data_IF_636965162500
#
_entry.id   IF_636965162500
#
_cell.length_a   1.000
_cell.length_b   1.000
_cell.length_c   1.000
_cell.angle_alpha   90.00
_cell.angle_beta   90.00
_cell.angle_gamma   90.00
#
_symmetry.space_group_name_H-M   'P 1'
#
loop_
_entity.id
_entity.type
_entity.pdbx_description
1 polymer ?
#
# COMPACT_ATOMS: atom_id res chain seq x y z
N UNK A 1 32.51 15.97 39.41
CA UNK A 1 31.01 16.96 39.34
C UNK A 1 30.13 17.29 38.05
N UNK A 2 30.64 16.75 36.89
CA UNK A 2 30.15 16.84 35.47
C UNK A 2 28.96 16.12 35.39
N UNK A 3 29.53 14.30 35.82
CA UNK A 3 28.91 13.03 35.66
C UNK A 3 27.25 13.40 36.32
N UNK A 4 27.37 13.80 37.15
CA UNK A 4 26.16 13.56 38.23
C UNK A 4 25.33 14.62 38.07
N UNK A 5 25.22 15.49 37.17
CA UNK A 5 24.30 16.49 36.76
C UNK A 5 23.69 15.86 35.10
N UNK A 6 24.47 15.15 34.71
CA UNK A 6 24.19 14.44 32.89
C UNK A 6 23.18 13.17 33.36
N UNK A 7 23.83 12.56 34.62
CA UNK A 7 22.75 11.35 35.16
C UNK A 7 20.98 11.98 35.03
N UNK A 8 20.40 12.51 35.20
CA UNK A 8 19.18 12.87 35.45
C UNK A 8 19.01 13.32 34.23
N UNK A 9 19.73 13.94 32.87
CA UNK A 9 19.25 14.29 31.98
C UNK A 9 19.16 13.24 30.73
N UNK A 10 20.21 12.04 30.97
CA UNK A 10 20.15 10.78 30.68
C UNK A 10 18.58 9.98 31.21
N UNK A 11 18.66 10.12 31.94
CA UNK A 11 17.46 9.48 32.76
C UNK A 11 15.92 10.19 32.14
N UNK A 12 16.12 11.03 31.47
CA UNK A 12 14.73 11.96 31.07
C UNK A 12 14.90 12.19 29.70
N UNK A 13 16.09 11.72 29.13
CA UNK A 13 15.72 11.54 27.48
C UNK A 13 15.55 9.89 27.41
N UNK A 14 15.64 9.05 27.98
CA UNK A 14 15.77 7.25 27.98
C UNK A 14 13.97 7.14 28.22
N UNK A 15 13.47 7.83 29.10
CA UNK A 15 12.13 8.19 29.74
C UNK A 15 11.40 8.73 28.59
N UNK A 16 11.75 9.76 27.37
CA UNK A 16 10.92 9.97 27.02
C UNK A 16 10.97 9.21 25.54
N UNK A 17 12.10 8.88 25.20
CA UNK A 17 12.44 7.56 23.94
C UNK A 17 11.58 6.32 24.36
N UNK A 18 11.35 6.31 25.21
CA UNK A 18 10.46 5.04 25.82
C UNK A 18 9.51 5.42 25.96
N UNK A 19 8.65 6.58 26.24
CA UNK A 19 7.37 7.12 25.68
C UNK A 19 7.01 7.14 24.52
N UNK A 20 7.60 7.66 23.91
CA UNK A 20 7.33 7.74 22.04
C UNK A 20 7.61 6.49 21.91
N UNK A 21 8.68 5.33 22.17
CA UNK A 21 7.90 3.83 21.75
C UNK A 21 6.56 3.60 22.19
N UNK A 22 6.47 3.47 23.39
CA UNK A 22 5.17 2.92 24.07
C UNK A 22 3.95 3.93 23.62
N UNK A 23 3.97 4.95 22.77
CA UNK A 23 2.96 5.77 22.24
C UNK A 23 2.89 4.68 20.55
N UNK A 24 4.14 4.39 20.53
CA UNK A 24 4.50 4.10 18.29
C UNK A 24 3.46 2.74 18.83
N UNK A 25 3.52 1.78 19.86
CA UNK A 25 3.20 0.35 20.21
C UNK A 25 1.66 0.22 19.37
N UNK A 26 1.02 2.14 19.63
CA UNK A 26 -0.43 1.06 19.57
C UNK A 26 -0.91 1.84 18.48
N UNK A 27 -0.44 2.47 17.43
CA UNK A 27 -1.06 3.01 16.48
C UNK A 27 -1.00 2.05 14.86
N UNK A 28 -1.14 1.51 14.41
CA UNK A 28 -1.61 0.65 13.06
C UNK A 28 -0.73 1.25 12.44
N UNK A 29 0.25 0.97 11.97
CA UNK A 29 1.93 1.21 11.05
C UNK A 29 0.93 1.69 9.27
N UNK A 30 0.52 0.39 8.67
CA UNK A 30 -0.02 0.76 7.36
C UNK A 30 -1.74 0.44 7.51
N UNK A 31 -2.27 1.31 6.30
CA UNK A 31 -3.66 0.69 5.87
C UNK A 31 -3.09 0.42 4.38
N UNK A 32 -3.25 -0.71 4.19
CA UNK A 32 -3.17 -1.31 2.56
C UNK A 32 -4.06 -1.10 1.95
N UNK A 33 -4.78 -0.36 0.89
CA UNK A 33 -6.22 -0.15 0.28
C UNK A 33 -5.83 -1.40 -1.03
N UNK A 34 -6.59 -2.01 -1.21
CA UNK A 34 -6.85 -3.14 -2.20
C UNK A 34 -8.08 -2.65 -2.77
N UNK A 35 -8.41 -2.06 -3.82
CA UNK A 35 -9.32 -1.83 -5.09
C UNK A 35 -10.02 -3.24 -5.63
N UNK A 36 -11.34 -3.10 -5.28
CA UNK A 36 -11.46 -4.94 -5.67
C UNK A 36 -12.40 -4.72 -6.83
N UNK A 37 -12.12 -5.21 -7.85
CA UNK A 37 -12.81 -5.14 -8.88
C UNK A 37 -12.87 -6.61 -10.06
N UNK A 38 -13.38 -7.60 -9.77
CA UNK A 38 -13.17 -9.14 -9.92
C UNK A 38 -14.38 -9.42 -11.83
N UNK A 39 -14.80 -7.81 -12.33
CA UNK A 39 -15.66 -7.82 -13.15
C UNK A 39 -14.40 -7.85 -14.51
N UNK A 40 -14.64 -8.26 -15.14
CA UNK A 40 -13.74 -7.97 -16.53
C UNK A 40 -13.72 -7.03 -17.47
N UNK A 41 -12.74 -6.61 -17.83
CA UNK A 41 -12.73 -5.24 -18.98
C UNK A 41 -12.05 -5.64 -19.80
N UNK A 42 -11.93 -5.06 -20.77
CA UNK A 42 -10.83 -5.01 -21.77
C UNK A 42 -9.41 -4.34 -21.31
N UNK A 43 -8.85 -5.76 -21.60
CA UNK A 43 -7.16 -5.25 -20.89
C UNK A 43 -6.68 -5.74 -19.38
N UNK A 44 -8.23 -6.13 -18.90
CA UNK A 44 -7.73 -6.91 -17.18
C UNK A 44 -7.04 -8.04 -17.39
N UNK A 45 -6.47 -8.77 -16.37
CA UNK A 45 -5.37 -9.65 -15.98
C UNK A 45 -6.69 -11.04 -16.19
N UNK A 46 -6.19 -12.20 -16.58
CA UNK A 46 -6.70 -13.53 -16.72
C UNK A 46 -7.08 -13.43 -15.22
N UNK A 47 -7.79 -14.86 -14.87
CA UNK A 47 -7.94 -15.40 -13.67
C UNK A 47 -8.15 -14.36 -12.14
N UNK A 48 -8.43 -13.68 -12.07
CA UNK A 48 -9.20 -12.31 -10.74
C UNK A 48 -8.96 -13.20 -10.15
N UNK A 49 -10.34 -13.80 -9.77
CA UNK A 49 -10.31 -14.66 -8.58
C UNK A 49 -9.14 -15.83 -7.39
N UNK A 50 -8.69 -16.31 -8.77
CA UNK A 50 -7.34 -16.67 -8.46
C UNK A 50 -6.39 -15.90 -7.76
N UNK A 51 -6.07 -14.32 -8.66
CA UNK A 51 -5.37 -13.54 -8.56
C UNK A 51 -5.01 -12.60 -7.54
N UNK A 52 -6.74 -12.72 -6.97
CA UNK A 52 -7.32 -11.57 -6.02
C UNK A 52 -6.56 -12.50 -4.17
N UNK A 53 -6.83 -14.10 -4.26
CA UNK A 53 -6.36 -14.77 -3.32
C UNK A 53 -4.93 -14.55 -3.29
N UNK A 54 -4.40 -14.83 -4.07
CA UNK A 54 -2.78 -14.68 -4.01
C UNK A 54 -2.42 -13.59 -3.80
N UNK A 55 -2.79 -12.46 -3.75
CA UNK A 55 -2.58 -10.85 -3.71
C UNK A 55 -2.88 -10.74 -2.08
N UNK A 56 -4.07 -11.18 -1.66
CA UNK A 56 -4.15 -11.37 -0.22
C UNK A 56 -3.58 -11.88 1.07
N UNK A 57 -3.23 -13.24 0.04
CA UNK A 57 -2.00 -13.74 1.16
C UNK A 57 -0.64 -13.57 0.76
N UNK A 58 -0.48 -12.76 -0.25
CA UNK A 58 1.19 -12.28 -0.33
C UNK A 58 1.06 -11.12 0.48
N UNK A 59 -0.10 -10.51 1.28
CA UNK A 59 -0.33 -9.12 2.23
C UNK A 59 0.28 -9.79 3.51
N UNK A 60 -0.97 -11.23 3.66
CA UNK A 60 -1.45 -11.14 4.97
C UNK A 60 -0.27 -12.25 5.49
N UNK A 61 0.76 -12.98 4.40
CA UNK A 61 2.23 -13.61 5.39
C UNK A 61 3.47 -12.75 5.00
N UNK A 62 3.05 -11.06 5.02
CA UNK A 62 4.24 -10.31 5.06
C UNK A 62 4.70 -10.56 6.76
N UNK A 63 6.60 -10.75 6.76
CA UNK A 63 7.11 -10.92 8.19
C UNK A 63 6.90 -9.55 8.59
N UNK A 64 6.69 -8.42 8.26
CA UNK A 64 6.25 -7.29 9.29
C UNK A 64 5.01 -7.13 9.33
N UNK A 65 4.35 -7.28 11.17
CA UNK A 65 2.78 -7.24 10.98
C UNK A 65 2.18 -6.48 11.48
N UNK A 66 2.65 -5.08 11.45
CA UNK A 66 1.72 -3.78 12.38
C UNK A 66 0.87 -3.01 11.09
N UNK A 67 -0.27 -4.00 10.27
CA UNK A 67 -0.86 -3.30 9.50
C UNK A 67 -2.18 -4.09 9.30
N UNK A 68 -3.41 -3.00 8.46
CA UNK A 68 -4.35 -3.71 8.18
C UNK A 68 -4.43 -3.65 6.93
N UNK A 69 -5.19 -5.02 6.23
CA UNK A 69 -6.07 -4.75 4.63
C UNK A 69 -6.94 -4.36 4.59
N UNK A 70 -7.39 -3.53 3.70
CA UNK A 70 -8.58 -3.22 3.41
C UNK A 70 -8.64 -3.55 2.46
N UNK A 71 -9.79 -4.34 1.78
CA UNK A 71 -9.98 -4.92 0.42
C UNK A 71 -11.76 -4.14 0.26
N UNK A 72 -11.73 -3.33 -0.92
CA UNK A 72 -12.89 -2.48 -1.14
C UNK A 72 -13.68 -2.79 -2.34
N UNK A 73 -14.78 -3.56 -1.95
CA UNK A 73 -15.57 -4.40 -2.84
C UNK A 73 -16.68 -3.56 -3.77
N UNK A 74 -16.75 -3.68 -4.95
CA UNK A 74 -17.72 -3.12 -5.50
C UNK A 74 -19.28 -3.65 -5.67
N UNK A 75 -19.14 -4.10 -4.16
CA UNK A 75 -20.37 -5.31 -4.04
C UNK A 75 -20.52 -6.76 -4.38
N UNK A 76 -18.93 -6.47 -5.57
CA UNK A 76 -19.07 -8.18 -6.05
C UNK A 76 -19.36 -9.48 -5.02
N UNK A 77 -20.46 -10.55 -5.42
CA UNK A 77 -20.71 -11.30 -4.93
C UNK A 77 -19.22 -12.41 -4.76
N UNK A 78 -18.56 -12.24 -5.61
CA UNK A 78 -17.54 -13.06 -5.86
C UNK A 78 -16.12 -12.92 -5.04
N UNK A 79 -16.01 -11.51 -4.92
CA UNK A 79 -15.13 -11.09 -4.10
C UNK A 79 -15.41 -10.97 -2.25
N UNK A 80 -17.19 -11.05 -2.55
CA UNK A 80 -17.28 -10.99 -0.70
C UNK A 80 -16.68 -12.39 -0.48
N UNK A 81 -17.55 -13.61 -1.45
CA UNK A 81 -16.65 -14.85 -0.95
C UNK A 81 -15.72 -15.11 -0.72
N UNK A 82 -14.75 -14.36 -1.34
CA UNK A 82 -13.47 -15.12 -1.22
C UNK A 82 -12.95 -14.80 -0.01
N UNK A 83 -12.98 -12.98 0.85
CA UNK A 83 -12.64 -12.51 1.20
C UNK A 83 -13.12 -13.13 2.61
N UNK A 84 -14.73 -13.68 3.01
CA UNK A 84 -15.66 -13.95 3.77
C UNK A 84 -14.72 -15.72 4.28
N UNK A 85 -14.11 -16.09 3.62
CA UNK A 85 -13.42 -17.33 3.75
C UNK A 85 -12.40 -17.17 4.67
N UNK A 86 -11.15 -16.06 4.74
CA UNK A 86 -10.06 -15.30 6.15
C UNK A 86 -10.73 -15.13 7.13
N UNK A 87 -9.99 -15.55 8.05
CA UNK A 87 -10.26 -15.64 9.57
C UNK A 87 -9.40 -14.38 10.62
N UNK A 88 -8.00 -13.89 9.31
CA UNK A 88 -7.23 -13.12 9.37
C UNK A 88 -7.87 -11.50 10.20
N UNK A 89 -8.14 -11.47 11.23
CA UNK A 89 -8.67 -10.00 12.10
C UNK A 89 -7.92 -8.77 11.25
N UNK A 90 -6.80 -8.42 10.55
CA UNK A 90 -6.05 -7.54 9.68
C UNK A 90 -6.43 -7.28 8.67
N UNK A 91 -7.60 -8.69 8.14
CA UNK A 91 -8.37 -8.00 6.86
C UNK A 91 -9.51 -7.94 7.00
N UNK A 92 -9.85 -6.80 6.46
CA UNK A 92 -11.50 -5.87 6.45
C UNK A 92 -11.71 -6.03 4.80
N UNK A 93 -13.47 -6.52 4.75
CA UNK A 93 -13.96 -6.24 3.95
C UNK A 93 -14.89 -5.07 3.94
N UNK A 94 -14.89 -3.48 2.68
CA UNK A 94 -15.51 -2.79 2.71
C UNK A 94 -16.23 -2.86 1.62
N UNK A 95 -17.23 -2.34 1.88
CA UNK A 95 -18.30 -2.28 0.24
C UNK A 95 -18.47 -0.86 0.26
N UNK A 96 -18.38 -0.35 -1.19
CA UNK A 96 -18.59 0.43 -1.94
C UNK A 96 -19.12 0.32 -3.40
N UNK A 97 -20.77 1.22 -3.96
CA UNK A 97 -21.75 0.95 -4.54
C UNK A 97 -21.10 1.37 -5.55
N UNK A 98 -20.00 1.11 -6.86
CA UNK A 98 -20.14 1.63 -7.94
C UNK A 98 -19.46 0.77 -9.16
N UNK A 99 -19.49 1.47 -10.31
CA UNK A 99 -19.72 0.76 -11.22
C UNK A 99 -18.81 1.29 -12.41
N UNK A 100 -18.26 2.29 -12.60
CA UNK A 100 -17.17 2.59 -13.07
C UNK A 100 -15.65 1.99 -13.26
N UNK A 101 -15.02 2.29 -14.14
CA UNK A 101 -13.84 1.50 -14.10
C UNK A 101 -13.19 2.39 -14.21
N UNK A 102 -12.14 1.90 -13.27
CA UNK A 102 -10.89 3.59 -12.69
C UNK A 102 -11.72 4.40 -11.74
N UNK A 103 -12.37 3.84 -11.01
CA UNK A 103 -13.26 4.90 -10.15
C UNK A 103 -12.62 5.37 -9.01
N UNK A 104 -12.86 6.72 -8.84
CA UNK A 104 -11.90 7.00 -7.31
C UNK A 104 -12.82 6.11 -6.05
N UNK A 105 -13.72 6.29 -6.38
CA UNK A 105 -14.63 5.72 -4.72
C UNK A 105 -14.24 4.50 -3.94
N UNK A 106 -13.56 3.67 -4.97
CA UNK A 106 -13.14 2.84 -3.77
C UNK A 106 -12.02 3.09 -3.04
N UNK A 107 -11.24 3.70 -3.37
CA UNK A 107 -9.72 3.97 -3.13
C UNK A 107 -9.49 5.34 -1.86
N UNK A 108 -10.68 6.51 -2.11
CA UNK A 108 -11.52 7.14 -0.82
C UNK A 108 -12.25 6.34 0.24
N UNK A 109 -12.95 5.44 -0.13
CA UNK A 109 -13.79 4.39 0.72
C UNK A 109 -12.57 4.15 1.87
N UNK A 110 -11.48 3.39 1.00
CA UNK A 110 -10.00 2.95 1.55
C UNK A 110 -9.12 3.95 2.84
N UNK A 111 -9.45 5.05 1.94
CA UNK A 111 -8.61 6.63 2.75
C UNK A 111 -9.43 6.52 3.75
N UNK A 112 -10.50 6.38 3.72
CA UNK A 112 -11.83 7.17 5.04
C UNK A 112 -10.78 5.79 6.06
N UNK A 113 -11.72 4.97 5.64
CA UNK A 113 -11.26 3.71 6.79
C UNK A 113 -10.29 3.86 7.30
N UNK A 114 -9.00 4.39 6.85
CA UNK A 114 -7.49 3.54 7.16
C UNK A 114 -7.36 4.14 8.31
N UNK A 115 -6.98 3.11 8.88
CA UNK A 115 -5.91 3.59 10.85
C UNK A 115 -4.49 3.50 10.85
N UNK A 116 -3.92 3.17 9.70
CA UNK A 116 -2.46 3.17 9.56
C UNK A 116 -2.37 4.60 9.79
N UNK A 117 -0.90 4.80 10.01
CA UNK A 117 -0.29 6.02 10.39
C UNK A 117 0.18 6.33 8.35
N UNK A 118 0.53 5.69 7.79
CA UNK A 118 0.97 5.43 6.45
C UNK A 118 -0.23 4.62 5.57
N UNK A 119 -0.53 4.75 4.44
CA UNK A 119 -1.17 4.17 3.32
C UNK A 119 -0.13 4.04 1.83
N UNK A 120 -0.41 2.67 1.56
CA UNK A 120 -0.41 2.03 0.35
C UNK A 120 -1.22 1.19 -0.06
N UNK A 121 -0.99 0.78 -1.61
CA UNK A 121 -1.70 0.35 -2.12
C UNK A 121 -1.35 -1.08 -3.03
N UNK A 122 -2.49 -1.70 -3.30
CA UNK A 122 -2.15 -3.00 -4.54
C UNK A 122 -3.26 -3.24 -4.48
N UNK A 123 -2.98 -4.26 -6.09
CA UNK A 123 -4.03 -4.37 -6.92
C UNK A 123 -4.53 -5.61 -6.79
N UNK A 124 -5.94 -6.07 -7.02
CA UNK A 124 -5.47 -7.51 -6.73
C UNK A 124 -5.14 -8.81 -7.67
N UNK A 125 -4.33 -7.80 -8.72
CA UNK A 125 -3.46 -9.19 -9.62
C UNK A 125 -2.24 -8.73 -9.37
N UNK A 126 -1.62 -8.43 -8.26
CA UNK A 126 -0.38 -7.83 -7.95
C UNK A 126 0.08 -8.69 -6.98
N UNK A 127 1.31 -9.19 -6.52
CA UNK A 127 2.23 -9.81 -5.69
C UNK A 127 2.81 -9.29 -4.68
N UNK A 128 3.09 -9.27 -3.32
CA UNK A 128 4.27 -8.89 -3.07
C UNK A 128 5.24 -10.25 -1.91
N UNK A 129 6.21 -9.79 -2.18
CA UNK A 129 7.36 -10.93 -1.39
C UNK A 129 7.27 -10.54 -0.16
N UNK A 130 7.51 -11.50 0.53
CA UNK A 130 7.71 -11.45 2.44
C UNK A 130 8.12 -9.92 3.06
N UNK A 131 9.28 -9.62 2.13
CA UNK A 131 9.94 -8.55 3.09
C UNK A 131 9.34 -7.11 2.73
N UNK A 132 8.33 -7.18 1.62
CA UNK A 132 7.78 -6.21 1.21
C UNK A 132 7.35 -4.63 1.73
N UNK A 133 6.50 -4.93 2.80
CA UNK A 133 6.25 -4.16 4.49
C UNK A 133 7.60 -3.50 4.97
N UNK A 134 8.40 -4.54 5.63
CA UNK A 134 9.47 -4.43 5.91
C UNK A 134 10.13 -3.40 5.64
N UNK A 135 10.79 -4.02 4.23
CA UNK A 135 11.36 -2.87 3.13
C UNK A 135 11.28 -1.51 3.38
N UNK A 136 10.04 -1.28 2.87
CA UNK A 136 9.41 -0.10 3.04
C UNK A 136 9.51 0.90 4.51
N UNK A 137 9.26 0.08 5.44
CA UNK A 137 9.36 0.65 7.35
C UNK A 137 10.54 1.06 7.25
N UNK A 138 11.26 0.29 7.39
CA UNK A 138 13.21 0.59 7.55
C UNK A 138 13.30 1.36 6.12
N UNK A 139 13.02 1.88 5.38
CA UNK A 139 13.30 2.97 4.74
C UNK A 139 12.65 4.73 4.67
N UNK A 140 11.57 4.24 5.01
CA UNK A 140 10.65 5.69 5.65
C UNK A 140 10.44 6.51 6.32
N UNK A 141 11.99 6.16 7.15
CA UNK A 141 12.68 7.42 7.83
C UNK A 141 11.55 8.35 8.36
N UNK A 142 12.17 9.99 8.14
CA UNK A 142 11.96 10.81 8.58
C UNK A 142 10.91 11.47 7.51
N UNK A 143 10.64 10.71 6.50
CA UNK A 143 9.84 11.16 5.01
C UNK A 143 8.44 11.09 5.31
N UNK A 144 7.72 11.98 4.44
CA UNK A 144 6.18 12.53 4.38
C UNK A 144 5.42 11.00 3.57
N UNK A 145 6.41 11.10 2.58
CA UNK A 145 6.08 9.67 1.60
C UNK A 145 7.41 9.23 0.49
N UNK A 146 6.95 8.17 0.29
CA UNK A 146 8.73 7.72 -0.20
C UNK A 146 7.90 6.74 -1.75
N UNK A 147 8.19 6.68 -2.83
CA UNK A 147 8.27 5.55 -3.96
C UNK A 147 9.17 4.98 -4.43
N UNK A 148 9.22 3.82 -4.88
CA UNK A 148 9.79 2.62 -5.64
C UNK A 148 9.70 2.29 -7.03
N UNK A 149 10.48 1.65 -7.55
CA UNK A 149 10.40 0.26 -8.79
C UNK A 149 9.41 -0.33 -8.32
N UNK A 150 9.65 -1.01 -9.72
CA UNK A 150 8.58 -2.28 -9.63
C UNK A 150 8.92 -3.48 -10.33
N UNK A 151 8.60 -4.59 -9.55
CA UNK A 151 9.31 -6.06 -10.86
C UNK A 151 8.63 -6.64 -11.93
N UNK A 152 8.61 -6.27 -12.72
CA UNK A 152 8.02 -6.60 -14.21
C UNK A 152 8.08 -8.29 -14.71
N UNK A 153 7.74 -9.08 -15.38
CA UNK A 153 8.22 -10.17 -16.40
C UNK A 153 8.54 -9.76 -17.29
N UNK A 154 9.50 -9.77 -18.04
CA UNK A 154 10.17 -9.51 -19.47
C UNK A 154 11.26 -10.79 -19.79
N UNK A 155 10.46 -11.96 -20.11
CA UNK A 155 11.76 -12.94 -19.95
C UNK A 155 12.48 -13.63 -19.23
N UNK A 156 11.94 -12.81 -18.15
CA UNK A 156 12.44 -13.01 -17.06
C UNK A 156 12.23 -12.04 -15.59
N UNK A 157 12.05 -12.08 -14.55
CA UNK A 157 11.95 -11.20 -13.38
C UNK A 157 12.91 -9.81 -13.44
N UNK A 158 12.97 -8.74 -13.99
CA UNK A 158 13.30 -7.83 -14.24
C UNK A 158 12.79 -6.33 -12.97
N UNK A 159 13.80 -5.45 -12.47
CA UNK A 159 13.47 -4.86 -11.84
C UNK A 159 13.20 -3.27 -13.11
N UNK A 160 11.50 -2.72 -13.07
CA UNK A 160 11.40 -1.23 -14.02
C UNK A 160 10.99 -0.17 -13.26
N UNK A 161 11.76 0.85 -13.71
CA UNK A 161 12.40 2.40 -12.97
C UNK A 161 10.47 3.05 -12.67
N UNK A 162 10.04 3.39 -11.77
CA UNK A 162 9.05 4.08 -11.91
C UNK A 162 9.39 5.73 -11.64
N UNK A 163 8.82 6.35 -12.91
CA UNK A 163 8.96 7.80 -13.56
C UNK A 163 7.21 8.33 -12.66
N UNK A 164 7.52 8.97 -11.27
CA UNK A 164 6.68 9.26 -10.84
C UNK A 164 6.04 10.84 -11.47
N UNK A 165 7.24 11.77 -12.27
CA UNK A 165 6.48 12.75 -12.96
C UNK A 165 5.90 12.52 -14.57
N UNK A 166 5.55 11.33 -14.77
CA UNK A 166 5.62 10.70 -16.30
C UNK A 166 3.87 10.13 -16.05
N UNK A 167 2.71 10.61 -17.07
CA UNK A 167 2.03 9.86 -16.62
C UNK A 167 1.89 8.72 -17.70
N UNK A 168 1.80 7.37 -17.15
CA UNK A 168 2.32 6.19 -17.24
C UNK A 168 3.02 5.57 -16.82
N UNK A 169 3.74 6.58 -16.23
CA UNK A 169 5.42 6.06 -15.93
C UNK A 169 5.42 5.52 -14.20
N UNK A 170 4.27 5.58 -13.32
CA UNK A 170 3.81 5.03 -12.22
C UNK A 170 3.31 4.46 -11.80
N UNK A 171 2.54 3.31 -11.23
CA UNK A 171 1.22 3.20 -10.53
C UNK A 171 1.30 3.94 -9.07
N UNK A 172 -0.02 4.00 -8.35
CA UNK A 172 0.05 4.29 -7.22
C UNK A 172 0.25 3.22 -6.15
N UNK A 173 0.26 1.90 -6.72
CA UNK A 173 0.55 1.15 -5.68
C UNK A 173 2.64 0.69 -5.83
N UNK A 174 3.14 1.43 -6.13
CA UNK A 174 4.27 1.98 -6.28
C UNK A 174 4.65 3.21 -4.99
N UNK A 175 3.80 3.66 -4.23
CA UNK A 175 4.10 5.06 -3.33
C UNK A 175 3.39 4.48 -1.89
N UNK A 176 4.33 4.99 -0.86
CA UNK A 176 3.65 4.80 0.38
C UNK A 176 3.89 6.34 0.96
N UNK A 177 2.62 6.47 1.93
CA UNK A 177 2.86 7.88 2.13
C UNK A 177 2.10 8.47 3.36
N UNK A 178 2.45 9.16 4.49
CA UNK A 178 1.31 9.62 5.75
C UNK A 178 0.49 9.99 5.50
N UNK A 179 -0.96 9.10 5.96
CA UNK A 179 -2.48 9.16 5.94
C UNK A 179 -2.19 10.72 6.59
N UNK A 180 -1.81 11.80 7.18
CA UNK A 180 -2.14 12.67 7.61
C UNK A 180 -1.31 14.25 6.24
N UNK A 181 -0.93 13.65 5.30
CA UNK A 181 -0.89 14.35 4.31
C UNK A 181 -2.50 14.39 3.54
N UNK A 182 -3.83 14.01 4.08
CA UNK A 182 -5.42 13.92 3.38
C UNK A 182 -5.20 13.95 2.10
N UNK A 183 -5.02 13.16 1.02
CA UNK A 183 -4.75 13.24 -0.23
C UNK A 183 -6.50 12.73 -0.43
N UNK A 184 -6.68 12.87 -1.42
CA UNK A 184 -7.94 12.05 -2.52
C UNK A 184 -7.33 11.89 -3.71
N UNK A 185 -8.48 11.23 -4.33
CA UNK A 185 -8.68 10.57 -6.08
C UNK A 185 -9.53 11.90 -6.02
N UNK A 186 -9.25 12.58 -7.30
CA UNK A 186 -9.99 13.79 -7.34
C UNK A 186 -10.20 13.72 -8.89
N UNK A 187 -9.87 12.79 -9.99
CA UNK A 187 -10.00 12.33 -11.30
C UNK A 187 -10.31 10.92 -10.93
N UNK A 188 -11.48 10.63 -12.02
CA UNK A 188 -11.68 9.14 -12.25
C UNK A 188 -11.02 8.67 -13.81
N UNK A 189 -10.83 7.98 -14.15
CA UNK A 189 -10.78 6.94 -15.81
C UNK A 189 -8.92 6.63 -15.65
N UNK A 190 -8.42 6.31 -16.69
CA UNK A 190 -7.30 6.36 -17.26
C UNK A 190 -6.68 7.59 -16.97
N UNK A 191 -4.98 7.03 -16.12
CA UNK A 191 -3.85 8.07 -15.02
C UNK A 191 -4.19 8.34 -14.48
N UNK A 192 -5.65 8.01 -13.36
CA UNK A 192 -5.73 8.53 -12.55
C UNK A 192 -4.65 8.31 -11.48
N UNK A 193 -3.95 7.67 -11.23
CA UNK A 193 -2.92 7.55 -10.47
C UNK A 193 -1.66 8.94 -10.61
N UNK A 194 -1.88 9.27 -11.80
CA UNK A 194 -0.90 10.41 -12.61
C UNK A 194 -1.37 11.51 -11.31
N UNK A 195 -2.64 11.39 -11.87
CA UNK A 195 -3.27 13.20 -11.25
C UNK A 195 -3.05 13.11 -9.58
N UNK A 196 -3.14 11.73 -8.73
CA UNK A 196 -2.68 11.78 -7.45
C UNK A 196 -1.34 11.29 -6.97
N UNK A 197 -0.39 11.47 -8.02
CA UNK A 197 1.12 11.44 -7.54
C UNK A 197 1.14 12.96 -7.55
N UNK A 198 0.62 13.65 -9.09
CA UNK A 198 0.69 15.43 -8.59
C UNK A 198 0.34 15.69 -7.40
N UNK A 199 -0.67 15.19 -6.80
CA UNK A 199 -0.49 16.17 -5.13
C UNK A 199 0.73 15.35 -4.32
N UNK A 200 1.05 14.26 -4.41
CA UNK A 200 2.02 13.79 -3.36
C UNK A 200 3.46 14.93 -3.96
N UNK A 201 3.71 14.89 -5.24
CA UNK A 201 4.80 16.27 -5.79
C UNK A 201 4.81 17.28 -5.04
N UNK A 202 3.26 17.80 -4.45
CA UNK A 202 3.60 19.45 -3.61
C UNK A 202 4.07 18.90 -2.06
N UNK A 203 4.38 17.66 -2.03
CA UNK A 203 5.07 17.50 -0.91
C UNK A 203 6.75 17.37 -0.82
N UNK A 204 7.47 17.95 -0.19
CA UNK A 204 9.16 18.07 -1.03
C UNK A 204 10.01 16.99 0.18
N UNK A 205 9.18 16.89 1.33
CA UNK A 205 9.90 15.46 2.26
C UNK A 205 9.46 14.02 2.21
N UNK A 206 10.46 13.37 0.86
CA UNK A 206 10.08 12.26 0.00
C UNK A 206 11.56 11.71 -0.28
N UNK A 207 11.81 10.85 -0.89
CA UNK A 207 12.30 9.66 -1.01
C UNK A 207 12.33 8.92 -2.29
N UNK A 208 12.44 8.71 -3.39
CA UNK A 208 12.99 7.54 -3.82
C UNK A 208 13.73 6.12 -2.72
N UNK A 209 13.65 5.00 -2.71
CA UNK A 209 13.61 3.76 -2.08
C UNK A 209 13.75 2.35 -2.83
N UNK A 210 14.98 1.75 -1.86
CA UNK A 210 15.02 0.58 -2.60
C UNK A 210 13.59 -0.12 -2.86
N UNK A 211 14.15 -0.94 -3.79
CA UNK A 211 13.12 -1.65 -4.51
C UNK A 211 12.42 -3.16 -3.53
N UNK A 212 11.44 -1.99 -2.79
CA UNK A 212 10.54 -3.53 -2.19
C UNK A 212 9.80 -4.58 -3.15
N UNK A 213 9.77 -5.85 -2.68
CA UNK A 213 9.53 -7.19 -3.77
C UNK A 213 7.80 -7.22 -4.69
N UNK A 214 7.69 -6.04 -4.76
CA UNK A 214 6.60 -5.47 -5.70
C UNK A 214 6.29 -5.90 -6.89
N UNK A 215 5.71 -6.90 -7.01
CA UNK A 215 5.67 -7.88 -8.56
C UNK A 215 4.21 -7.60 -9.37
N UNK A 216 4.64 -6.81 -10.41
CA UNK A 216 3.48 -6.63 -11.13
C UNK A 216 2.81 -7.48 -12.15
N UNK A 217 1.63 -8.18 -11.87
CA UNK A 217 1.35 -9.11 -12.86
C UNK A 217 0.08 -8.83 -13.32
N UNK A 218 -0.61 -7.74 -13.86
CA UNK A 218 -1.25 -7.01 -14.65
C UNK A 218 -1.11 -8.33 -16.32
N UNK A 219 -0.31 -8.72 -16.45
CA UNK A 219 -0.21 -9.09 -18.17
C UNK A 219 -0.89 -10.11 -18.34
N UNK A 220 -1.73 -10.03 -19.22
CA UNK A 220 -3.04 -11.14 -19.55
C UNK A 220 -2.38 -12.37 -20.22
N UNK A 221 -2.50 -13.77 -20.06
CA UNK A 221 -1.93 -14.99 -20.28
C UNK A 221 -0.54 -15.22 -19.79
N UNK A 222 0.13 -14.43 -18.82
CA UNK A 222 1.34 -14.41 -18.46
C UNK A 222 1.14 -14.47 -16.40
N UNK A 223 1.82 -15.62 -15.90
CA UNK A 223 1.57 -15.61 -13.98
C UNK A 223 0.22 -15.83 -13.82
N UNK A 224 -0.73 -16.41 -14.54
CA UNK A 224 -1.45 -17.58 -14.08
C UNK A 224 -1.09 -18.80 -13.02
N UNK A 225 -0.55 -18.50 -11.99
CA UNK A 225 -0.02 -19.29 -11.21
C UNK A 225 -1.14 -19.42 -10.41
#
# INVERSE_FOLDING_TARGET
MVLALLMPLIQHRKSIQKLKSLKRKNKMRFSIIMPSRLVPYPGCASFLDQKIVRAIDSVLSQSYKDFELLVISDECSLTKSIVKQYTDKRLVLLECKHKAIFDNLPRNTGIEAAKGEYIIYIDVDDYWGEDHLKIVEKNLSSFDWVWYNDIIFNGGWIERACNIKSKGGCGTSNVCYKRSLNLRWGRPGYAHDYFFLQQLLMFPNNSKIETPEYFVCHAPGLWNL
#
